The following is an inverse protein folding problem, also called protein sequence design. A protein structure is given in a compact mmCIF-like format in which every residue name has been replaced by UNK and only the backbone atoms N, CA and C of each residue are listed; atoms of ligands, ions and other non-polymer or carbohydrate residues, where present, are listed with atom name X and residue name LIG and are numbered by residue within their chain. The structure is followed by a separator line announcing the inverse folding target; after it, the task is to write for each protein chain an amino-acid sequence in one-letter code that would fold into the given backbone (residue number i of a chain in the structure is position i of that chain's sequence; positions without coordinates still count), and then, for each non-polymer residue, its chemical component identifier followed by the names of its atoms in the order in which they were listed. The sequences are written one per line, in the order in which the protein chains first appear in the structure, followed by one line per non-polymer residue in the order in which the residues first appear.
data_IF_649443434356
#
_entry.id   IF_649443434356
#
_cell.length_a   1.000
_cell.length_b   1.000
_cell.length_c   1.000
_cell.angle_alpha   90.00
_cell.angle_beta   90.00
_cell.angle_gamma   90.00
#
_symmetry.space_group_name_H-M   'P 1'
#
loop_
_entity.id
_entity.type
_entity.pdbx_description
1 polymer ?
#
# COMPACT_ATOMS: atom_id res chain seq x y z
N UNK A 1 42.69 -40.73 74.80
CA UNK A 1 42.25 -41.90 74.90
C UNK A 1 42.30 -41.54 72.96
N UNK A 2 43.36 -42.54 72.54
CA UNK A 2 43.48 -42.74 71.29
C UNK A 2 42.38 -43.64 70.67
N UNK A 3 41.67 -43.16 69.56
CA UNK A 3 40.66 -43.21 68.76
C UNK A 3 40.53 -45.10 68.54
N UNK A 4 39.38 -45.67 68.43
CA UNK A 4 39.91 -47.44 68.44
C UNK A 4 39.86 -47.94 66.71
N UNK A 5 40.01 -48.56 66.43
CA UNK A 5 40.89 -48.72 65.16
C UNK A 5 39.60 -48.63 64.22
N UNK A 6 38.13 -48.87 64.51
CA UNK A 6 37.07 -49.12 63.73
C UNK A 6 36.88 -47.21 63.14
N UNK A 7 36.97 -46.57 63.64
CA UNK A 7 36.75 -45.26 63.22
C UNK A 7 37.62 -44.58 61.94
N UNK A 8 38.62 -45.08 62.19
CA UNK A 8 39.51 -44.25 60.94
C UNK A 8 39.30 -45.01 59.05
N UNK A 9 38.62 -46.27 59.38
CA UNK A 9 38.11 -46.74 58.60
C UNK A 9 37.05 -46.42 57.99
N UNK A 10 35.79 -46.00 59.01
CA UNK A 10 34.69 -45.00 58.66
C UNK A 10 35.15 -44.09 58.32
N UNK A 11 36.00 -42.76 58.65
CA UNK A 11 36.23 -41.87 58.37
C UNK A 11 37.05 -41.49 56.57
N UNK A 12 38.01 -42.98 56.30
CA UNK A 12 38.41 -43.26 55.19
C UNK A 12 37.08 -43.20 54.08
N UNK A 13 36.14 -43.39 54.38
CA UNK A 13 35.06 -43.97 53.76
C UNK A 13 34.28 -42.44 52.96
N UNK A 14 34.18 -41.63 54.08
CA UNK A 14 33.53 -40.63 53.94
C UNK A 14 34.38 -39.51 54.26
N UNK A 15 35.35 -39.12 54.18
CA UNK A 15 35.92 -38.04 53.63
C UNK A 15 36.35 -37.93 52.24
N UNK A 16 36.60 -36.19 51.56
CA UNK A 16 36.65 -36.06 50.13
C UNK A 16 38.32 -35.98 50.06
N UNK A 17 39.06 -35.68 50.73
CA UNK A 17 40.53 -35.80 50.61
C UNK A 17 41.10 -37.07 50.42
N UNK A 18 42.12 -37.69 49.65
CA UNK A 18 43.17 -38.30 49.57
C UNK A 18 44.01 -39.10 50.25
N UNK A 19 43.94 -39.35 50.64
CA UNK A 19 45.10 -40.18 51.88
C UNK A 19 46.43 -39.77 51.31
N UNK A 20 46.42 -40.65 50.04
CA UNK A 20 47.71 -40.70 49.71
C UNK A 20 48.46 -39.31 48.69
N UNK A 21 47.06 -38.26 49.15
CA UNK A 21 47.71 -36.74 48.79
C UNK A 21 48.23 -36.31 49.73
N UNK A 22 47.75 -36.18 50.98
CA UNK A 22 48.47 -36.49 52.11
C UNK A 22 49.01 -36.70 52.82
N UNK A 23 49.68 -37.76 52.50
CA UNK A 23 51.13 -38.72 52.70
C UNK A 23 51.84 -38.29 51.97
N UNK A 24 51.88 -37.85 50.27
CA UNK A 24 52.56 -37.03 49.35
C UNK A 24 53.50 -38.30 48.65
N UNK A 25 52.65 -39.04 48.73
CA UNK A 25 52.64 -41.04 47.97
C UNK A 25 51.88 -41.31 47.06
N UNK A 26 52.27 -41.88 45.66
CA UNK A 26 51.76 -42.21 44.30
C UNK A 26 51.13 -43.43 45.25
N UNK A 27 49.75 -43.92 44.57
CA UNK A 27 49.16 -44.77 45.00
C UNK A 27 49.84 -46.64 44.13
N UNK A 28 50.62 -45.98 43.05
CA UNK A 28 51.23 -47.17 42.02
C UNK A 28 52.32 -47.08 42.67
N UNK A 29 53.05 -46.41 43.48
CA UNK A 29 54.88 -46.85 43.84
C UNK A 29 54.75 -46.96 45.65
N UNK A 30 53.45 -47.51 46.12
CA UNK A 30 53.70 -48.02 47.28
C UNK A 30 54.85 -49.04 47.86
N UNK A 31 55.67 -48.69 48.19
CA UNK A 31 56.23 -50.14 49.81
C UNK A 31 56.08 -49.37 50.99
N UNK A 32 55.84 -50.11 51.98
CA UNK A 32 55.85 -49.85 53.17
C UNK A 32 56.83 -49.27 53.62
N UNK A 33 58.05 -49.33 53.85
CA UNK A 33 59.34 -48.70 53.84
C UNK A 33 59.44 -47.18 53.16
N UNK A 34 58.85 -47.13 52.14
CA UNK A 34 58.30 -45.66 51.26
C UNK A 34 57.21 -44.70 51.94
N UNK A 35 56.34 -45.14 52.35
CA UNK A 35 55.03 -44.98 53.50
C UNK A 35 55.38 -44.59 54.58
N UNK A 36 56.34 -45.38 55.44
CA UNK A 36 56.81 -44.92 56.66
C UNK A 36 57.88 -43.74 56.52
N UNK A 37 58.61 -43.47 55.77
CA UNK A 37 59.37 -42.51 55.35
C UNK A 37 58.96 -41.47 55.02
N UNK A 38 57.62 -41.50 54.16
CA UNK A 38 56.92 -40.20 53.69
C UNK A 38 56.07 -39.90 55.11
N UNK A 39 55.63 -40.93 55.77
CA UNK A 39 54.86 -40.44 56.87
C UNK A 39 55.75 -39.24 58.55
N UNK A 40 56.76 -40.15 57.90
CA UNK A 40 57.74 -39.72 59.12
C UNK A 40 58.28 -37.93 58.85
N UNK A 41 58.71 -37.59 57.57
CA UNK A 41 59.09 -36.54 56.78
C UNK A 41 57.65 -35.62 57.13
N UNK A 42 56.59 -36.44 56.91
CA UNK A 42 55.41 -34.96 56.89
C UNK A 42 55.12 -34.69 57.86
N UNK A 43 55.01 -35.72 59.07
CA UNK A 43 54.65 -35.83 60.40
C UNK A 43 55.46 -34.32 60.96
N UNK A 44 56.80 -34.62 60.95
CA UNK A 44 57.54 -33.36 61.58
C UNK A 44 57.57 -32.19 61.01
N UNK A 45 56.87 -31.84 59.73
CA UNK A 45 56.79 -30.74 59.31
C UNK A 45 55.32 -30.25 60.04
N UNK A 46 54.60 -30.95 60.40
CA UNK A 46 52.93 -30.64 60.99
C UNK A 46 53.09 -31.31 62.17
N UNK A 47 54.27 -31.44 62.96
CA UNK A 47 54.19 -31.92 64.54
C UNK A 47 53.65 -30.36 65.31
N UNK A 48 52.78 -30.58 66.37
CA UNK A 48 52.13 -29.83 67.04
C UNK A 48 52.88 -28.95 67.60
N UNK A 49 54.08 -29.70 68.39
CA UNK A 49 54.81 -29.28 69.34
C UNK A 49 55.97 -28.05 68.44
N UNK A 50 56.41 -28.59 67.49
CA UNK A 50 57.35 -27.71 66.28
C UNK A 50 56.29 -26.82 65.48
N UNK A 51 55.46 -26.73 64.97
CA UNK A 51 54.77 -25.90 64.58
C UNK A 51 53.69 -25.27 65.14
N UNK A 52 53.89 -24.17 65.17
CA UNK A 52 52.86 -23.30 66.08
C UNK A 52 51.07 -22.62 65.09
N UNK A 53 51.24 -23.29 64.08
CA UNK A 53 50.00 -23.48 63.22
C UNK A 53 48.49 -23.56 63.93
N UNK A 54 47.33 -23.01 63.92
CA UNK A 54 46.68 -23.45 64.46
C UNK A 54 45.99 -24.83 63.28
N UNK A 55 46.37 -24.62 62.02
CA UNK A 55 46.31 -26.38 61.56
C UNK A 55 47.19 -27.07 61.22
N UNK A 56 48.34 -27.06 62.05
CA UNK A 56 49.60 -28.16 61.89
C UNK A 56 48.40 -29.39 62.95
N UNK A 57 47.45 -28.99 63.96
CA UNK A 57 46.99 -30.29 65.08
C UNK A 57 46.06 -30.58 63.59
N UNK A 58 45.38 -29.93 62.70
CA UNK A 58 44.10 -30.80 62.30
C UNK A 58 45.07 -31.83 61.25
N UNK A 59 45.91 -31.30 60.32
CA UNK A 59 46.69 -31.78 59.43
C UNK A 59 47.40 -33.52 59.78
N UNK A 60 48.01 -32.86 61.14
CA UNK A 60 48.69 -33.99 61.71
C UNK A 60 47.56 -34.84 62.06
N UNK A 61 46.65 -35.06 62.58
CA UNK A 61 45.61 -35.99 63.37
C UNK A 61 45.42 -36.56 62.03
N UNK A 62 44.53 -35.74 60.56
CA UNK A 62 44.42 -36.00 59.44
C UNK A 62 45.52 -37.31 58.80
N UNK A 63 47.04 -36.91 58.35
CA UNK A 63 47.96 -37.30 58.65
C UNK A 63 48.15 -38.88 58.91
N UNK A 64 47.82 -38.95 60.46
CA UNK A 64 47.95 -39.98 61.19
C UNK A 64 46.32 -41.08 60.92
N UNK A 65 45.67 -40.76 60.34
CA UNK A 65 44.71 -41.05 59.84
C UNK A 65 44.60 -41.94 58.64
N UNK A 66 44.86 -41.33 58.02
CA UNK A 66 45.93 -41.93 56.52
C UNK A 66 46.78 -42.67 56.15
N UNK A 67 47.97 -42.24 57.37
CA UNK A 67 48.56 -43.74 57.82
C UNK A 67 48.07 -44.83 58.21
N UNK A 68 47.13 -44.93 59.04
CA UNK A 68 46.79 -45.90 59.65
C UNK A 68 45.92 -46.45 58.70
N UNK A 69 44.99 -45.80 58.27
CA UNK A 69 44.30 -46.74 57.00
C UNK A 69 44.98 -47.13 55.60
N UNK A 70 46.09 -46.69 55.29
CA UNK A 70 47.00 -47.30 54.48
C UNK A 70 48.12 -48.06 54.81
N UNK A 71 48.04 -48.29 56.00
CA UNK A 71 49.23 -49.13 56.69
C UNK A 71 49.03 -50.49 56.20
N UNK A 72 47.99 -50.72 56.78
CA UNK A 72 47.29 -52.22 56.93
C UNK A 72 46.46 -52.56 55.54
N UNK A 73 46.96 -53.49 54.44
CA UNK A 73 46.40 -53.98 53.25
C UNK A 73 45.24 -54.44 53.66
N UNK A 74 44.27 -54.42 54.69
CA UNK A 74 42.67 -54.84 54.53
C UNK A 74 42.02 -53.33 54.29
N UNK A 75 42.80 -52.40 55.38
CA UNK A 75 41.78 -51.15 55.36
C UNK A 75 41.78 -50.48 54.04
N UNK A 76 43.75 -50.06 53.38
CA UNK A 76 44.20 -49.99 52.30
C UNK A 76 43.15 -50.74 51.11
N UNK A 77 43.06 -52.00 50.95
CA UNK A 77 42.12 -52.19 49.91
C UNK A 77 40.62 -51.79 49.47
N UNK A 78 40.30 -51.88 51.32
CA UNK A 78 38.61 -51.02 51.66
C UNK A 78 39.08 -49.39 50.77
N UNK A 79 39.77 -49.01 51.24
CA UNK A 79 39.76 -47.59 50.58
C UNK A 79 40.16 -47.60 49.40
N UNK A 80 40.86 -48.09 48.86
CA UNK A 80 40.96 -48.15 47.10
C UNK A 80 40.32 -48.47 46.42
N UNK A 81 38.88 -49.17 46.96
CA UNK A 81 37.72 -49.66 46.66
C UNK A 81 36.83 -48.45 46.78
N UNK A 82 36.79 -47.94 47.74
CA UNK A 82 35.62 -46.95 47.45
C UNK A 82 36.38 -45.54 46.98
N UNK A 83 37.71 -45.13 47.27
CA UNK A 83 37.91 -44.42 46.48
C UNK A 83 38.08 -44.49 44.66
N UNK A 84 38.38 -45.59 44.16
CA UNK A 84 38.19 -45.93 42.54
C UNK A 84 36.41 -45.60 42.08
N UNK A 85 35.43 -46.35 43.45
CA UNK A 85 34.34 -46.23 43.03
C UNK A 85 33.69 -44.51 42.91
N UNK A 86 34.21 -44.02 43.73
CA UNK A 86 33.84 -42.31 44.18
C UNK A 86 34.62 -41.55 42.63
N UNK A 87 35.84 -41.97 42.29
CA UNK A 87 36.09 -41.08 41.11
C UNK A 87 35.38 -42.14 39.37
N UNK A 88 35.03 -43.36 39.65
CA UNK A 88 34.17 -43.56 38.38
C UNK A 88 32.73 -43.02 38.66
N UNK A 89 32.13 -42.79 39.47
CA UNK A 89 31.10 -41.99 39.97
C UNK A 89 31.17 -40.46 39.53
N UNK A 90 32.37 -39.53 39.64
CA UNK A 90 32.69 -38.39 39.24
C UNK A 90 32.81 -38.16 37.88
N UNK A 91 33.54 -38.99 37.36
CA UNK A 91 33.80 -39.40 36.04
C UNK A 91 32.32 -39.42 34.76
N UNK A 92 31.47 -40.39 35.66
CA UNK A 92 30.11 -40.56 35.12
C UNK A 92 29.17 -39.43 35.28
N UNK A 93 29.26 -38.71 36.05
CA UNK A 93 28.27 -37.46 36.00
C UNK A 93 29.15 -36.50 35.20
N UNK A 94 30.49 -36.41 35.03
CA UNK A 94 31.13 -35.40 34.67
C UNK A 94 30.56 -35.66 33.08
N UNK A 95 30.58 -37.10 32.47
CA UNK A 95 30.61 -37.42 30.72
C UNK A 95 28.81 -37.12 30.55
N UNK A 96 27.57 -37.32 31.95
CA UNK A 96 26.57 -37.00 31.69
C UNK A 96 26.41 -35.39 31.85
N UNK A 97 27.07 -34.57 32.38
CA UNK A 97 26.67 -33.30 31.92
C UNK A 97 27.53 -32.91 30.85
N UNK A 98 28.68 -32.81 30.36
CA UNK A 98 28.82 -33.01 28.84
C UNK A 98 28.15 -33.07 28.56
N UNK A 99 27.72 -34.77 28.12
CA UNK A 99 26.53 -35.14 27.28
C UNK A 99 25.29 -33.64 26.91
N UNK A 100 24.87 -33.56 27.85
CA UNK A 100 23.24 -32.60 28.53
C UNK A 100 23.51 -31.44 27.90
N UNK A 101 25.04 -30.47 28.01
CA UNK A 101 25.74 -29.68 28.01
C UNK A 101 25.87 -29.47 26.09
N UNK A 102 26.29 -30.37 25.83
CA UNK A 102 26.14 -30.80 24.28
C UNK A 102 24.96 -30.87 23.58
N UNK A 103 23.98 -31.39 23.77
CA UNK A 103 23.02 -31.39 23.85
C UNK A 103 21.70 -30.49 23.27
N UNK A 104 21.99 -29.59 24.85
CA UNK A 104 21.62 -28.10 25.48
C UNK A 104 21.92 -27.18 24.06
N UNK A 105 23.11 -27.19 23.60
CA UNK A 105 24.15 -25.85 22.92
C UNK A 105 23.42 -26.54 21.48
N UNK A 106 23.74 -27.93 20.68
CA UNK A 106 22.78 -28.34 19.40
C UNK A 106 21.06 -27.52 18.99
N UNK A 107 20.62 -27.73 20.79
CA UNK A 107 19.38 -27.39 20.87
C UNK A 107 18.77 -25.72 19.85
N UNK A 108 19.82 -25.13 21.44
CA UNK A 108 19.97 -23.77 20.77
C UNK A 108 20.45 -22.91 19.68
N UNK A 109 21.17 -24.01 19.39
CA UNK A 109 22.07 -23.35 18.17
C UNK A 109 21.55 -23.76 16.89
N UNK A 110 20.09 -24.86 16.88
CA UNK A 110 19.02 -24.88 15.85
C UNK A 110 18.01 -24.05 15.77
N UNK A 111 17.33 -24.16 17.45
CA UNK A 111 16.28 -22.70 17.52
C UNK A 111 16.84 -21.44 16.76
N UNK A 112 18.06 -20.86 17.27
CA UNK A 112 18.97 -19.65 17.11
C UNK A 112 18.99 -19.66 15.80
N UNK A 113 19.48 -20.64 14.69
CA UNK A 113 19.30 -20.77 13.76
C UNK A 113 18.18 -20.18 12.66
N UNK A 114 17.26 -21.00 13.25
CA UNK A 114 15.71 -21.20 12.55
C UNK A 114 14.81 -19.70 12.51
N UNK A 115 15.17 -19.03 13.96
CA UNK A 115 14.73 -17.69 14.35
C UNK A 115 15.56 -16.72 13.40
N UNK A 116 16.44 -16.69 13.20
CA UNK A 116 17.73 -15.87 12.26
C UNK A 116 17.29 -16.33 10.91
N UNK A 117 17.05 -16.87 10.63
CA UNK A 117 16.24 -17.11 9.25
C UNK A 117 15.38 -16.74 9.25
N UNK A 118 14.23 -17.02 9.79
CA UNK A 118 12.79 -16.48 10.14
C UNK A 118 13.00 -14.53 10.02
N UNK A 119 13.80 -14.22 10.69
CA UNK A 119 13.94 -12.57 10.90
C UNK A 119 14.87 -11.91 9.75
N UNK A 120 15.75 -12.72 9.06
CA UNK A 120 15.84 -12.48 7.70
C UNK A 120 15.20 -12.38 6.72
N UNK A 121 14.38 -13.41 6.61
CA UNK A 121 13.48 -13.02 5.58
C UNK A 121 12.28 -12.21 5.94
N UNK A 122 12.02 -11.69 6.98
CA UNK A 122 11.00 -10.72 7.21
C UNK A 122 11.62 -9.74 6.84
N UNK A 123 13.02 -9.50 7.26
CA UNK A 123 13.51 -7.84 6.76
C UNK A 123 13.45 -7.99 5.15
N UNK A 124 13.99 -8.89 4.45
CA UNK A 124 13.74 -9.13 3.22
C UNK A 124 12.75 -8.91 2.38
N UNK A 125 11.63 -9.28 3.19
CA UNK A 125 10.20 -9.57 2.58
C UNK A 125 9.78 -7.63 2.11
N UNK A 126 10.42 -7.11 3.53
CA UNK A 126 9.96 -5.76 4.33
C UNK A 126 10.29 -4.79 3.03
N UNK A 127 11.86 -5.00 2.73
CA UNK A 127 12.90 -4.51 1.49
C UNK A 127 11.88 -4.69 0.08
N UNK A 128 11.59 -5.81 -0.29
CA UNK A 128 10.75 -5.95 -1.42
C UNK A 128 9.77 -5.01 -1.03
N UNK A 129 8.70 -5.31 -0.18
CA UNK A 129 7.62 -4.62 0.07
C UNK A 129 8.27 -2.97 -0.36
N UNK A 130 8.81 -2.47 0.21
CA UNK A 130 9.23 -1.09 0.43
C UNK A 130 9.87 -0.71 -1.16
N UNK A 131 10.26 -1.32 -1.74
CA UNK A 131 10.72 -1.25 -3.11
C UNK A 131 9.43 -1.54 -4.34
N UNK A 132 8.43 -2.21 -3.80
CA UNK A 132 7.26 -2.08 -4.75
C UNK A 132 6.25 -1.13 -4.50
N UNK A 133 6.43 -0.73 -3.32
CA UNK A 133 5.95 0.44 -3.02
C UNK A 133 6.48 1.97 -3.63
N UNK A 134 8.01 2.31 -3.90
CA UNK A 134 8.27 2.90 -4.22
C UNK A 134 7.94 3.38 -6.03
N UNK A 135 8.00 1.92 -6.58
CA UNK A 135 7.95 1.74 -8.12
C UNK A 135 6.02 1.98 -8.04
N UNK A 136 5.14 1.33 -7.92
CA UNK A 136 3.97 2.22 -6.97
C UNK A 136 3.67 3.63 -6.96
N UNK A 137 4.57 4.25 -6.19
CA UNK A 137 4.44 6.03 -6.17
C UNK A 137 4.68 6.39 -7.53
N UNK A 138 6.14 6.19 -7.88
CA UNK A 138 6.67 6.49 -8.99
C UNK A 138 5.28 6.44 -10.26
N UNK A 139 4.73 5.21 -10.76
CA UNK A 139 4.13 5.05 -11.60
C UNK A 139 2.58 5.61 -11.03
N UNK A 140 2.27 5.80 -10.02
CA UNK A 140 0.96 6.90 -10.42
C UNK A 140 1.36 8.52 -10.37
N UNK A 141 2.53 8.81 -9.64
CA UNK A 141 3.07 10.51 -10.02
C UNK A 141 3.26 10.34 -11.79
N UNK A 142 3.81 9.41 -12.37
CA UNK A 142 3.37 9.46 -13.93
C UNK A 142 2.24 9.60 -14.32
N UNK A 143 1.29 8.35 -13.82
CA UNK A 143 -0.38 8.89 -14.42
C UNK A 143 -1.02 10.46 -13.87
N UNK A 144 -0.55 10.97 -13.02
CA UNK A 144 -1.05 11.99 -12.53
C UNK A 144 -0.08 12.84 -13.26
N UNK A 145 0.65 13.67 -13.59
CA UNK A 145 1.61 14.25 -14.39
C UNK A 145 0.88 13.95 -15.82
N UNK A 146 0.52 12.88 -16.65
CA UNK A 146 0.11 12.55 -17.46
C UNK A 146 -1.55 13.12 -17.75
N UNK A 147 -2.60 12.73 -17.06
CA UNK A 147 -3.62 13.40 -16.84
C UNK A 147 -3.56 14.63 -17.05
N UNK A 148 -2.52 15.64 -16.12
CA UNK A 148 -2.43 16.86 -15.68
C UNK A 148 -2.43 17.58 -16.95
N UNK A 149 -1.20 17.10 -18.30
CA UNK A 149 -0.89 17.71 -19.24
C UNK A 149 -2.09 17.51 -20.24
N UNK A 150 -2.88 16.33 -20.07
CA UNK A 150 -3.81 16.27 -21.16
C UNK A 150 -4.97 17.33 -20.84
N UNK A 151 -5.39 17.43 -19.72
CA UNK A 151 -5.91 18.62 -19.32
C UNK A 151 -5.73 19.70 -19.45
N UNK A 152 -4.36 19.79 -19.27
CA UNK A 152 -4.12 21.41 -19.83
C UNK A 152 -4.09 21.63 -21.11
N UNK A 153 -3.55 20.73 -22.05
CA UNK A 153 -3.90 20.48 -23.57
C UNK A 153 -5.06 20.46 -23.99
N UNK A 154 -6.49 20.06 -22.90
CA UNK A 154 -7.19 20.09 -23.77
C UNK A 154 -8.13 21.15 -23.45
N UNK A 155 -7.72 22.05 -22.15
CA UNK A 155 -8.21 23.24 -21.67
C UNK A 155 -7.15 24.18 -23.02
N UNK A 156 -6.38 24.46 -23.72
CA UNK A 156 -5.30 25.03 -24.45
C UNK A 156 -6.40 25.05 -25.49
N UNK A 157 -6.81 23.73 -26.30
CA UNK A 157 -7.69 23.75 -27.25
C UNK A 157 -8.94 24.30 -27.40
N UNK A 158 -9.44 24.01 -25.77
CA UNK A 158 -10.53 24.35 -25.97
C UNK A 158 -11.05 25.84 -26.10
N UNK A 159 -9.83 26.68 -25.52
CA UNK A 159 -9.91 28.43 -25.41
C UNK A 159 -9.36 28.80 -26.68
N UNK A 160 -8.23 28.07 -27.88
CA UNK A 160 -8.32 28.37 -29.33
C UNK A 160 -9.25 28.28 -29.93
N UNK A 161 -10.49 27.08 -29.32
CA UNK A 161 -11.68 26.73 -30.35
C UNK A 161 -12.48 28.20 -30.21
N UNK A 162 -12.16 28.63 -28.83
CA UNK A 162 -13.32 29.59 -28.01
C UNK A 162 -12.96 30.70 -28.81
N UNK A 163 -11.67 31.04 -29.18
CA UNK A 163 -10.77 32.64 -29.88
C UNK A 163 -10.94 32.46 -31.10
N UNK A 164 -11.43 31.34 -31.94
CA UNK A 164 -11.31 31.10 -33.77
C UNK A 164 -13.13 30.90 -33.53
N UNK A 165 -13.58 30.70 -32.67
CA UNK A 165 -15.11 31.22 -32.89
C UNK A 165 -15.65 32.66 -32.37
N UNK A 166 -14.54 33.34 -31.64
CA UNK A 166 -15.10 34.34 -31.36
C UNK A 166 -14.38 35.38 -32.61
N UNK A 167 -13.61 35.59 -33.18
CA UNK A 167 -12.64 35.44 -34.08
C UNK A 167 -13.58 35.58 -35.27
N UNK A 168 -14.34 34.29 -35.82
CA UNK A 168 -15.41 34.21 -37.26
C UNK A 168 -16.33 34.94 -36.27
N UNK A 169 -16.89 35.25 -35.24
CA UNK A 169 -17.81 36.31 -34.79
C UNK A 169 -17.87 37.43 -35.27
N UNK A 170 -16.38 38.28 -34.38
CA UNK A 170 -15.88 39.58 -34.92
C UNK A 170 -15.37 40.16 -36.15
N UNK A 171 -14.96 38.75 -37.00
CA UNK A 171 -15.29 39.18 -38.90
C UNK A 171 -16.41 38.85 -39.36
N UNK A 172 -17.51 38.45 -38.73
CA UNK A 172 -18.94 38.74 -39.46
C UNK A 172 -19.66 39.07 -38.85
N UNK A 173 -19.74 40.31 -38.65
CA UNK A 173 -20.62 41.41 -37.73
C UNK A 173 -22.44 41.25 -38.25
N UNK A 174 -22.72 39.95 -38.73
CA UNK A 174 -23.93 40.52 -39.20
C UNK A 174 -25.25 39.68 -38.21
N UNK A 175 -24.40 39.50 -37.45
CA UNK A 175 -25.46 38.77 -35.97
C UNK A 175 -25.16 39.19 -34.92
N UNK A 176 -25.68 40.62 -34.92
CA UNK A 176 -26.12 41.04 -33.47
C UNK A 176 -27.49 40.97 -33.73
N UNK A 177 -28.81 40.34 -35.24
CA UNK A 177 -29.93 39.77 -34.84
C UNK A 177 -29.73 38.68 -35.15
N UNK A 178 -30.27 37.57 -34.21
CA UNK A 178 -30.84 36.46 -34.76
C UNK A 178 -31.44 35.75 -35.85
N UNK A 179 -31.28 34.60 -36.37
CA UNK A 179 -31.84 34.46 -37.68
C UNK A 179 -33.40 34.54 -37.62
N UNK A 180 -34.00 34.14 -36.27
CA UNK A 180 -35.26 35.01 -36.81
C UNK A 180 -35.92 36.74 -37.00
N UNK A 181 -35.12 37.29 -36.41
CA UNK A 181 -34.84 38.53 -36.58
C UNK A 181 -35.02 39.01 -37.83
N UNK A 182 -34.65 37.95 -39.05
CA UNK A 182 -34.14 38.25 -40.47
C UNK A 182 -34.93 37.69 -40.89
N UNK A 183 -36.00 37.11 -40.13
CA UNK A 183 -36.78 35.93 -40.89
C UNK A 183 -38.14 36.79 -41.12
N UNK A 184 -38.82 37.21 -42.20
CA UNK A 184 -40.43 37.29 -42.60
C UNK A 184 -41.27 36.33 -43.04
N UNK A 185 -42.28 36.60 -43.19
CA UNK A 185 -43.64 35.65 -43.03
C UNK A 185 -44.06 36.12 -44.45
N UNK A 186 -44.54 35.61 -45.66
CA UNK A 186 -44.99 35.73 -46.98
C UNK A 186 -46.56 35.23 -47.27
N UNK A 187 -47.45 35.73 -47.36
CA UNK A 187 -48.68 34.53 -47.14
C UNK A 187 -49.80 35.03 -48.41
N UNK A 188 -49.95 33.87 -49.33
CA UNK A 188 -50.56 34.09 -50.54
C UNK A 188 -51.83 33.25 -51.30
N UNK A 189 -52.77 33.41 -51.96
CA UNK A 189 -54.02 32.82 -51.95
C UNK A 189 -53.48 31.76 -53.03
N UNK A 190 -54.11 30.38 -52.35
CA UNK A 190 -53.53 29.01 -53.04
C UNK A 190 -54.24 28.65 -54.20
N UNK A 191 -55.71 29.14 -54.62
CA UNK A 191 -56.28 28.50 -55.98
C UNK A 191 -55.90 30.20 -56.94
N UNK A 192 -55.81 29.17 -57.56
CA UNK A 192 -55.50 30.43 -59.20
C UNK A 192 -53.88 30.77 -59.81
N UNK A 193 -53.55 31.67 -59.71
CA UNK A 193 -52.46 32.01 -60.11
C UNK A 193 -51.20 31.73 -58.56
N UNK A 194 -51.73 31.82 -57.97
CA UNK A 194 -51.11 31.19 -56.65
C UNK A 194 -50.68 29.63 -56.49
N UNK A 195 -50.79 29.13 -57.46
CA UNK A 195 -50.62 27.64 -57.46
C UNK A 195 -49.17 27.73 -58.34
N UNK A 196 -48.56 28.37 -58.60
CA UNK A 196 -47.19 28.15 -60.05
C UNK A 196 -46.39 29.09 -58.79
N UNK A 197 -46.51 30.10 -57.68
CA UNK A 197 -45.21 30.50 -56.28
C UNK A 197 -44.60 29.33 -55.96
N UNK A 198 -43.64 29.16 -56.29
CA UNK A 198 -42.68 27.97 -55.91
C UNK A 198 -41.54 28.77 -55.39
N UNK A 199 -40.23 27.80 -54.56
CA UNK A 199 -39.02 28.87 -53.55
C UNK A 199 -38.27 29.72 -54.94
N UNK A 200 -38.21 29.43 -56.17
CA UNK A 200 -37.37 30.28 -56.78
C UNK A 200 -38.07 31.29 -57.31
N UNK A 201 -39.18 31.65 -57.58
CA UNK A 201 -40.02 32.44 -57.29
C UNK A 201 -40.23 33.94 -56.46
N UNK A 202 -40.29 33.23 -55.00
CA UNK A 202 -40.27 33.99 -54.01
C UNK A 202 -38.72 34.23 -53.83
N UNK A 203 -37.73 33.86 -54.24
CA UNK A 203 -36.49 34.46 -53.98
C UNK A 203 -36.65 35.50 -54.85
N UNK A 204 -36.65 35.31 -56.24
CA UNK A 204 -36.88 36.59 -57.48
C UNK A 204 -37.49 37.54 -57.00
N UNK A 205 -38.32 37.56 -56.47
CA UNK A 205 -40.02 38.57 -56.01
C UNK A 205 -39.09 39.59 -55.12
N UNK A 206 -38.28 38.36 -53.94
CA UNK A 206 -38.06 39.21 -52.69
C UNK A 206 -36.34 39.42 -52.41
N UNK A 207 -35.76 39.17 -53.21
CA UNK A 207 -34.27 39.23 -53.81
C UNK A 207 -34.51 40.80 -54.05
N UNK A 208 -35.54 41.29 -54.81
CA UNK A 208 -35.05 42.57 -54.97
C UNK A 208 -34.75 43.62 -53.06
N UNK A 209 -35.24 43.10 -52.51
CA UNK A 209 -35.16 43.44 -51.04
C UNK A 209 -33.93 43.52 -50.83
N UNK A 210 -33.13 42.63 -50.83
CA UNK A 210 -31.88 41.84 -50.35
C UNK A 210 -31.45 40.59 -50.68
N UNK A 211 -30.28 40.19 -50.33
CA UNK A 211 -30.11 39.47 -49.97
C UNK A 211 -30.95 37.66 -49.80
N UNK A 212 -31.02 36.87 -50.23
CA UNK A 212 -31.93 35.74 -49.61
C UNK A 212 -31.03 34.81 -49.08
N UNK A 213 -30.76 34.69 -47.32
CA UNK A 213 -29.86 33.25 -47.32
C UNK A 213 -30.95 31.95 -47.08
N UNK A 214 -31.99 31.69 -46.80
CA UNK A 214 -32.62 30.98 -47.25
C UNK A 214 -34.55 31.08 -47.09
N UNK A 215 -34.94 30.05 -47.83
CA UNK A 215 -36.23 30.21 -48.26
C UNK A 215 -37.41 29.10 -48.09
N UNK A 216 -38.07 28.57 -47.47
CA UNK A 216 -39.27 27.64 -47.15
C UNK A 216 -40.48 27.83 -47.13
N UNK A 217 -41.14 27.07 -48.34
CA UNK A 217 -42.91 27.70 -48.77
C UNK A 217 -42.95 26.77 -47.71
N UNK A 218 -44.12 26.65 -47.23
CA UNK A 218 -44.69 26.09 -46.05
C UNK A 218 -45.42 25.44 -46.51
N UNK A 219 -45.70 23.54 -46.99
CA UNK A 219 -46.91 22.72 -47.20
C UNK A 219 -47.83 22.82 -46.38
N UNK A 220 -48.89 23.30 -46.21
CA UNK A 220 -50.02 23.63 -46.04
C UNK A 220 -50.36 22.42 -45.73
N UNK A 221 -51.71 21.79 -44.89
CA UNK A 221 -52.85 21.10 -44.54
C UNK A 221 -53.53 21.44 -45.47
N UNK A 222 -54.44 20.23 -46.00
CA UNK A 222 -55.36 20.37 -47.46
C UNK A 222 -55.92 21.35 -47.56
N UNK A 223 -56.65 21.94 -46.41
CA UNK A 223 -57.94 22.87 -46.84
C UNK A 223 -57.80 24.56 -46.61
N UNK A 224 -56.45 24.80 -46.45
CA UNK A 224 -56.37 26.24 -46.40
C UNK A 224 -56.14 26.98 -47.13
N UNK A 225 -57.30 28.41 -47.41
CA UNK A 225 -57.33 29.36 -48.87
C UNK A 225 -55.61 29.71 -49.22
N UNK A 226 -54.87 30.16 -47.92
CA UNK A 226 -53.86 30.51 -47.92
C UNK A 226 -52.53 29.76 -48.18
N UNK A 227 -51.19 29.88 -49.04
CA UNK A 227 -50.36 29.35 -48.55
C UNK A 227 -49.16 30.19 -47.88
N UNK A 228 -48.25 29.85 -46.95
CA UNK A 228 -47.07 30.84 -46.52
C UNK A 228 -45.75 30.16 -46.73
N UNK A 229 -44.52 30.94 -46.62
CA UNK A 229 -43.24 31.33 -46.76
C UNK A 229 -42.92 31.41 -45.76
N UNK A 230 -41.86 31.15 -45.57
CA UNK A 230 -40.72 31.74 -44.62
C UNK A 230 -39.55 32.54 -45.31
N UNK A 231 -38.88 33.85 -44.96
CA UNK A 231 -37.66 33.93 -45.78
C UNK A 231 -36.60 34.13 -45.12
N UNK A 232 -35.30 34.15 -44.73
CA UNK A 232 -34.45 34.44 -44.18
C UNK A 232 -33.47 35.19 -44.96
N UNK A 233 -33.60 36.26 -44.68
CA UNK A 233 -32.54 37.38 -45.04
C UNK A 233 -31.27 36.63 -44.61
N UNK A 234 -30.29 37.71 -45.54
CA UNK A 234 -28.76 37.67 -44.92
C UNK A 234 -28.95 38.98 -44.31
N UNK A 235 -29.35 40.03 -44.23
CA UNK A 235 -29.18 41.57 -43.41
C UNK A 235 -30.70 41.12 -43.43
N UNK A 236 -30.66 42.16 -41.72
CA UNK A 236 -31.69 43.00 -40.91
C UNK A 236 -32.53 44.13 -41.84
N UNK A 237 -31.86 44.47 -42.86
CA UNK A 237 -32.01 45.61 -43.72
C UNK A 237 -32.99 45.57 -45.10
N UNK A 238 -32.85 44.16 -44.83
CA UNK A 238 -33.18 43.58 -46.06
C UNK A 238 -34.62 43.15 -45.81
N UNK A 239 -34.70 42.00 -44.57
CA UNK A 239 -36.24 41.88 -44.05
C UNK A 239 -37.15 43.50 -43.59
N UNK A 240 -36.14 44.04 -43.21
CA UNK A 240 -37.16 45.37 -42.72
C UNK A 240 -37.54 46.16 -44.11
N UNK A 241 -36.56 46.16 -45.15
CA UNK A 241 -36.85 46.77 -46.35
C UNK A 241 -39.04 45.89 -46.78
N UNK A 242 -38.41 44.35 -46.97
CA UNK A 242 -39.32 43.63 -47.69
C UNK A 242 -40.66 43.72 -46.61
N UNK A 243 -40.87 44.33 -45.18
CA UNK A 243 -42.04 44.42 -44.56
C UNK A 243 -42.29 45.78 -45.02
N UNK A 244 -41.56 47.10 -45.04
CA UNK A 244 -41.96 48.29 -44.54
C UNK A 244 -41.86 48.17 -46.63
N UNK A 245 -41.10 48.08 -47.65
CA UNK A 245 -41.34 48.00 -49.14
C UNK A 245 -42.46 47.40 -49.87
N UNK A 246 -43.46 46.68 -49.21
CA UNK A 246 -44.51 45.71 -49.57
C UNK A 246 -45.10 47.01 -50.19
N UNK A 247 -45.89 47.21 -51.05
CA UNK A 247 -46.50 48.28 -51.82
C UNK A 247 -47.76 47.05 -52.81
N UNK A 248 -49.06 46.91 -51.93
CA UNK A 248 -50.14 46.22 -52.51
C UNK A 248 -50.34 46.85 -53.90
N UNK A 249 -50.32 47.90 -54.42
CA UNK A 249 -50.31 48.11 -55.57
C UNK A 249 -49.33 47.67 -56.74
N UNK A 250 -48.38 46.88 -56.71
CA UNK A 250 -47.81 46.70 -57.59
C UNK A 250 -48.29 45.72 -58.09
N UNK A 251 -48.07 45.18 -59.29
CA UNK A 251 -48.66 43.73 -60.35
C UNK A 251 -48.09 42.85 -59.56
N UNK A 252 -46.40 42.83 -59.25
CA UNK A 252 -46.06 41.47 -58.68
C UNK A 252 -46.40 41.12 -57.70
N UNK A 253 -46.82 41.70 -56.94
CA UNK A 253 -47.63 41.59 -55.03
C UNK A 253 -49.06 41.50 -54.85
N UNK A 254 -49.58 41.90 -55.77
CA UNK A 254 -51.26 41.61 -56.04
C UNK A 254 -51.68 40.37 -55.11
N UNK A 255 -51.11 39.40 -55.56
CA UNK A 255 -51.82 37.88 -54.83
C UNK A 255 -51.30 37.75 -53.37
N UNK A 256 -50.26 38.69 -52.92
CA UNK A 256 -49.87 38.79 -51.61
C UNK A 256 -50.37 39.24 -50.51
N UNK A 257 -50.42 38.78 -49.37
CA UNK A 257 -50.67 39.92 -48.01
C UNK A 257 -49.27 40.80 -47.73
N UNK A 258 -49.80 41.48 -46.86
CA UNK A 258 -48.53 42.21 -46.18
C UNK A 258 -47.53 41.32 -45.68
N UNK A 259 -46.21 41.44 -46.03
CA UNK A 259 -45.25 40.95 -45.47
C UNK A 259 -45.14 41.01 -43.94
N UNK A 260 -45.17 39.84 -43.07
CA UNK A 260 -45.13 40.21 -42.00
C UNK A 260 -44.23 39.54 -41.18
N UNK A 261 -43.30 39.81 -39.68
CA UNK A 261 -42.06 39.58 -39.11
C UNK A 261 -42.43 38.13 -38.79
N UNK A 262 -41.64 37.09 -38.86
CA UNK A 262 -41.62 35.84 -38.56
C UNK A 262 -42.02 35.70 -36.53
N UNK A 263 -40.79 36.51 -36.15
CA UNK A 263 -41.33 36.96 -34.86
C UNK A 263 -42.50 37.44 -33.82
N UNK A 264 -43.45 37.77 -35.17
CA UNK A 264 -44.75 38.66 -34.76
C UNK A 264 -44.35 39.89 -34.09
N UNK A 265 -42.82 40.23 -34.35
CA UNK A 265 -42.69 41.85 -33.14
C UNK A 265 -41.48 41.88 -34.33
N UNK A 266 -41.44 43.55 -35.04
CA UNK A 266 -40.12 44.09 -34.97
C UNK A 266 -39.48 44.24 -34.70
N UNK A 267 -38.08 44.20 -34.92
CA UNK A 267 -37.03 43.87 -34.11
C UNK A 267 -36.35 45.39 -33.88
N UNK A 268 -36.33 45.45 -32.93
CA UNK A 268 -35.75 46.66 -32.21
C UNK A 268 -34.37 47.19 -32.69
N UNK A 269 -34.49 48.32 -34.12
CA UNK A 269 -33.33 48.47 -34.87
C UNK A 269 -33.37 49.72 -34.12
N UNK A 270 -32.48 50.20 -32.87
CA UNK A 270 -31.97 51.51 -32.46
C UNK A 270 -31.11 52.10 -32.97
N UNK A 271 -31.49 52.97 -33.79
CA UNK A 271 -30.74 53.90 -33.94
C UNK A 271 -29.68 54.82 -33.50
N UNK A 272 -29.03 54.67 -33.08
CA UNK A 272 -27.88 54.96 -31.65
C UNK A 272 -26.55 55.60 -33.22
N UNK A 273 -26.69 56.82 -33.81
CA UNK A 273 -26.18 57.88 -33.97
C UNK A 273 -25.83 58.30 -32.95
N UNK A 274 -24.52 58.21 -32.30
CA UNK A 274 -24.16 59.41 -31.24
C UNK A 274 -24.13 59.55 -29.60
N UNK A 275 -23.14 58.65 -28.87
CA UNK A 275 -22.85 59.31 -27.94
C UNK A 275 -21.93 58.21 -26.95
N UNK A 276 -20.51 58.70 -26.61
CA UNK A 276 -20.20 57.41 -25.52
C UNK A 276 -20.06 57.65 -24.72
N UNK A 277 -20.99 56.83 -23.60
CA UNK A 277 -21.28 56.57 -22.07
C UNK A 277 -19.97 56.07 -21.31
N UNK A 278 -19.47 57.45 -20.76
CA UNK A 278 -17.97 57.04 -19.90
C UNK A 278 -18.38 55.83 -18.77
N UNK A 279 -17.68 54.85 -18.12
CA UNK A 279 -17.48 53.94 -17.42
C UNK A 279 -17.72 54.86 -15.81
N UNK A 280 -18.38 53.70 -15.08
CA UNK A 280 -18.87 54.62 -13.67
C UNK A 280 -17.30 54.30 -13.14
N UNK A 281 -16.78 55.02 -12.10
CA UNK A 281 -15.77 55.54 -11.90
C UNK A 281 -15.61 55.06 -10.63
N UNK A 282 -14.57 54.17 -9.64
CA UNK A 282 -14.77 53.47 -8.13
C UNK A 282 -15.43 54.81 -7.56
N UNK A 283 -16.01 54.75 -5.86
CA UNK A 283 -15.62 55.42 -4.89
C UNK A 283 -15.26 54.48 -3.69
N UNK A 284 -14.56 54.22 -2.85
CA UNK A 284 -14.72 53.38 -1.97
C UNK A 284 -16.18 54.07 -0.91
N UNK A 285 -15.78 52.95 0.33
CA UNK A 285 -16.31 52.66 1.95
C UNK A 285 -17.32 53.96 2.72
N UNK A 286 -18.15 53.46 4.29
CA UNK A 286 -17.54 52.17 4.30
C UNK A 286 -18.84 52.04 5.14
N UNK A 287 -19.21 50.86 6.01
CA UNK A 287 -19.72 50.28 6.98
C UNK A 287 -20.89 49.54 7.42
N UNK A 288 -20.90 48.45 7.66
CA UNK A 288 -21.80 47.72 8.87
C UNK A 288 -22.82 46.61 8.00
N UNK A 289 -22.46 44.95 8.17
CA UNK A 289 -22.94 43.92 8.25
C UNK A 289 -24.18 43.74 9.05
N UNK A 290 -25.08 42.52 9.14
CA UNK A 290 -24.80 41.46 8.60
C UNK A 290 -26.21 40.93 8.08
N UNK A 291 -26.50 40.01 6.59
CA UNK A 291 -26.86 38.62 6.27
C UNK A 291 -26.18 37.88 5.88
N UNK A 292 -25.97 37.05 5.98
CA UNK A 292 -25.24 35.68 5.39
C UNK A 292 -26.59 34.55 5.70
N UNK A 293 -27.17 33.98 3.96
CA UNK A 293 -27.57 32.55 4.24
C UNK A 293 -26.73 31.21 4.29
N UNK A 294 -26.83 30.42 4.76
CA UNK A 294 -25.78 29.40 5.10
C UNK A 294 -25.01 28.64 3.62
N UNK A 295 -23.87 27.91 3.86
CA UNK A 295 -23.62 26.58 2.82
C UNK A 295 -24.16 25.37 3.09
N UNK A 296 -24.34 24.39 3.13
CA UNK A 296 -24.81 23.18 3.50
C UNK A 296 -23.44 22.68 4.06
N UNK A 297 -23.56 22.01 5.16
CA UNK A 297 -23.01 21.53 5.81
C UNK A 297 -23.01 19.75 5.76
N UNK A 298 -22.09 19.45 5.00
CA UNK A 298 -21.78 17.33 5.30
C UNK A 298 -21.12 17.05 6.76
N UNK A 299 -22.20 16.22 7.23
CA UNK A 299 -21.45 15.84 8.73
C UNK A 299 -20.95 14.60 8.33
N UNK A 300 -19.68 13.96 8.64
CA UNK A 300 -19.23 12.62 9.69
C UNK A 300 -19.62 12.51 10.76
N UNK A 301 -19.63 11.31 11.21
CA UNK A 301 -20.50 11.48 12.65
C UNK A 301 -19.44 9.88 12.80
N UNK A 302 -17.87 10.04 13.78
CA UNK A 302 -17.49 8.98 14.25
C UNK A 302 -17.35 9.37 15.59
N UNK A 303 -17.83 8.79 17.30
CA UNK A 303 -17.49 8.24 18.02
C UNK A 303 -16.91 9.51 19.03
N UNK A 304 -18.02 9.87 20.33
CA UNK A 304 -16.80 8.90 21.82
C UNK A 304 -18.33 9.39 22.31
N UNK A 305 -18.07 8.31 23.57
CA UNK A 305 -18.63 7.91 25.09
C UNK A 305 -19.39 9.38 25.53
N UNK A 306 -20.55 8.83 26.28
CA UNK A 306 -20.49 8.26 27.92
C UNK A 306 -21.93 7.90 28.89
N UNK A 307 -21.17 6.86 29.44
CA UNK A 307 -22.00 6.74 30.63
C UNK A 307 -23.50 6.30 31.09
N UNK A 308 -23.65 5.05 31.30
CA UNK A 308 -24.64 4.38 32.74
C UNK A 308 -25.41 3.29 32.30
N UNK A 309 -24.13 2.34 33.89
CA UNK A 309 -25.22 1.44 34.25
C UNK A 309 -24.82 0.15 34.53
N UNK A 310 -23.85 -0.42 35.45
CA UNK A 310 -24.20 -1.77 36.05
C UNK A 310 -24.34 -3.18 35.60
N UNK A 311 -23.60 -3.84 36.48
CA UNK A 311 -24.03 -5.80 36.44
C UNK A 311 -23.45 -6.29 35.66
N UNK A 312 -22.80 -7.33 35.39
CA UNK A 312 -22.56 -8.54 36.91
C UNK A 312 -20.92 -9.16 36.48
N UNK A 313 -20.57 -9.00 37.16
CA UNK A 313 -19.20 -10.12 37.41
C UNK A 313 -18.77 -11.46 37.24
N UNK A 314 -17.89 -12.33 36.64
CA UNK A 314 -18.18 -13.69 35.93
C UNK A 314 -18.03 -15.01 36.94
N UNK A 315 -17.77 -15.95 35.97
CA UNK A 315 -17.66 -17.33 36.74
C UNK A 315 -16.82 -17.76 35.59
N UNK A 316 -15.98 -18.29 36.60
CA UNK A 316 -14.76 -19.26 36.23
C UNK A 316 -15.75 -20.87 36.53
N UNK A 317 -14.64 -21.80 36.35
CA UNK A 317 -14.87 -23.64 35.95
C UNK A 317 -15.61 -23.93 34.95
N UNK A 318 -15.17 -25.12 33.83
CA UNK A 318 -13.54 -25.85 34.23
C UNK A 318 -14.18 -26.67 33.16
N UNK A 319 -12.59 -27.01 32.80
CA UNK A 319 -12.40 -28.29 32.19
C UNK A 319 -13.04 -29.51 31.65
N UNK A 320 -13.11 -29.67 30.10
CA UNK A 320 -12.94 -31.14 29.61
C UNK A 320 -12.38 -31.40 28.16
N UNK A 321 -11.13 -31.69 28.11
CA UNK A 321 -10.89 -32.58 26.73
C UNK A 321 -11.74 -33.20 26.33
N UNK A 322 -12.13 -33.17 24.61
CA UNK A 322 -12.43 -34.45 24.02
C UNK A 322 -11.88 -33.48 22.52
N UNK A 323 -11.38 -34.71 21.81
CA UNK A 323 -10.69 -34.65 20.46
C UNK A 323 -11.69 -34.67 19.50
N UNK A 324 -12.15 -34.08 18.71
CA UNK A 324 -12.12 -34.78 17.31
C UNK A 324 -12.78 -33.53 16.37
N UNK A 325 -12.83 -33.66 14.93
CA UNK A 325 -13.41 -33.78 14.19
C UNK A 325 -13.67 -31.98 13.25
N UNK A 326 -12.09 -31.57 12.50
CA UNK A 326 -12.71 -31.11 11.01
C UNK A 326 -14.06 -30.32 10.62
N UNK A 327 -14.77 -29.46 10.34
CA UNK A 327 -15.48 -28.98 9.72
C UNK A 327 -14.93 -27.55 9.18
N UNK A 328 -14.37 -27.81 7.91
CA UNK A 328 -14.10 -26.57 7.42
C UNK A 328 -15.24 -25.83 6.96
N UNK A 329 -15.37 -24.64 7.41
CA UNK A 329 -16.46 -23.83 6.13
C UNK A 329 -16.59 -24.13 5.51
N UNK A 330 -16.73 -24.01 4.58
CA UNK A 330 -17.06 -24.00 2.59
C UNK A 330 -17.55 -22.57 2.00
N UNK A 331 -16.60 -21.57 2.15
CA UNK A 331 -17.66 -20.68 1.23
C UNK A 331 -16.47 -19.35 0.58
N UNK A 332 -15.46 -20.12 -0.02
CA UNK A 332 -14.45 -19.05 -0.75
C UNK A 332 -13.45 -19.86 -1.88
N UNK A 333 -14.40 -20.35 -2.61
CA UNK A 333 -14.03 -20.77 -4.15
C UNK A 333 -15.09 -20.69 -5.03
N UNK A 334 -14.85 -19.31 -5.81
CA UNK A 334 -14.71 -19.85 -7.50
C UNK A 334 -15.24 -18.32 -8.32
N UNK A 335 -14.02 -18.03 -8.17
CA UNK A 335 -13.62 -16.14 -9.03
C UNK A 335 -13.17 -16.91 -9.75
N UNK A 336 -13.48 -16.95 -11.35
CA UNK A 336 -12.40 -17.52 -12.23
C UNK A 336 -11.48 -16.45 -12.50
N UNK A 337 -10.06 -17.20 -12.74
CA UNK A 337 -8.70 -16.18 -12.98
C UNK A 337 -8.99 -14.70 -13.94
N UNK A 338 -9.08 -13.83 -13.26
CA UNK A 338 -9.06 -12.66 -14.04
C UNK A 338 -8.51 -12.40 -15.23
N UNK A 339 -8.81 -12.56 -16.36
CA UNK A 339 -8.09 -12.82 -18.00
C UNK A 339 -6.99 -11.88 -18.04
N UNK A 340 -6.77 -10.86 -17.29
CA UNK A 340 -5.57 -10.06 -17.10
C UNK A 340 -4.82 -10.38 -16.28
N UNK A 341 -4.76 -11.47 -15.44
CA UNK A 341 -3.98 -11.71 -14.45
C UNK A 341 -3.37 -13.45 -15.61
N UNK A 342 -4.07 -14.11 -16.33
CA UNK A 342 -3.33 -15.12 -17.03
C UNK A 342 -2.91 -14.61 -18.45
N UNK A 343 -2.95 -13.77 -18.70
CA UNK A 343 -2.27 -13.11 -19.58
C UNK A 343 -0.78 -12.15 -19.46
N UNK A 344 -0.98 -11.63 -17.96
CA UNK A 344 0.26 -11.54 -17.11
C UNK A 344 1.21 -12.89 -16.50
N UNK A 345 0.30 -13.69 -16.59
CA UNK A 345 1.40 -14.94 -16.40
C UNK A 345 1.84 -15.78 -17.40
N UNK A 346 1.05 -15.80 -18.36
CA UNK A 346 1.83 -16.18 -19.49
C UNK A 346 2.88 -15.42 -20.73
N UNK A 347 2.78 -13.88 -19.86
CA UNK A 347 3.67 -12.91 -20.33
C UNK A 347 5.05 -13.01 -19.68
N UNK A 348 5.09 -13.38 -17.99
CA UNK A 348 5.90 -13.55 -17.58
C UNK A 348 6.78 -14.62 -18.09
N UNK A 349 5.95 -15.67 -17.94
CA UNK A 349 7.19 -17.23 -18.45
C UNK A 349 7.26 -17.35 -19.64
N UNK A 350 6.57 -16.74 -20.64
CA UNK A 350 7.63 -16.39 -22.21
C UNK A 350 8.67 -15.19 -22.07
N UNK A 351 8.34 -14.30 -21.41
CA UNK A 351 9.99 -13.30 -20.63
C UNK A 351 10.74 -14.30 -19.86
N UNK A 352 10.70 -15.19 -18.76
CA UNK A 352 11.44 -16.12 -18.23
C UNK A 352 12.37 -17.07 -19.05
N UNK A 353 11.58 -17.51 -20.02
CA UNK A 353 11.72 -18.40 -21.22
C UNK A 353 13.06 -18.20 -21.90
N UNK A 354 12.66 -16.81 -22.33
CA UNK A 354 13.71 -16.23 -23.29
C UNK A 354 14.72 -15.97 -22.60
N UNK A 355 15.09 -15.31 -21.44
CA UNK A 355 16.33 -15.07 -20.53
C UNK A 355 17.37 -16.37 -20.63
N UNK A 356 16.61 -17.64 -19.89
CA UNK A 356 16.82 -18.80 -19.81
C UNK A 356 17.41 -19.25 -21.18
N UNK A 357 16.73 -19.23 -22.12
CA UNK A 357 17.35 -19.58 -23.44
C UNK A 357 18.89 -18.71 -24.08
N UNK A 358 18.56 -17.35 -23.28
CA UNK A 358 19.64 -16.59 -23.68
C UNK A 358 21.12 -17.02 -22.69
N UNK A 359 20.85 -17.03 -21.47
CA UNK A 359 21.36 -17.68 -20.41
C UNK A 359 22.38 -19.02 -20.94
N UNK A 360 21.57 -19.77 -21.42
CA UNK A 360 21.84 -21.20 -22.08
C UNK A 360 22.57 -21.52 -23.60
N UNK A 361 22.78 -19.92 -24.28
CA UNK A 361 23.76 -19.61 -25.21
C UNK A 361 25.01 -18.85 -25.20
N UNK A 362 24.75 -18.66 -23.79
CA UNK A 362 26.05 -17.98 -23.47
C UNK A 362 27.01 -18.81 -22.55
N UNK A 363 26.38 -20.27 -22.04
CA UNK A 363 26.84 -21.01 -21.13
C UNK A 363 27.54 -21.96 -22.50
N UNK A 364 26.67 -21.95 -23.55
CA UNK A 364 27.22 -22.86 -24.92
C UNK A 364 28.41 -22.22 -25.36
N UNK A 365 28.42 -21.10 -25.51
CA UNK A 365 29.96 -19.87 -26.56
C UNK A 365 30.72 -19.66 -25.29
N UNK A 366 30.27 -19.92 -24.18
CA UNK A 366 31.76 -19.87 -23.41
C UNK A 366 32.76 -20.63 -23.67
N UNK A 367 34.13 -20.82 -24.17
CA UNK A 367 35.47 -21.55 -24.74
C UNK A 367 35.71 -22.41 -23.35
N UNK A 368 35.60 -23.60 -23.09
CA UNK A 368 35.70 -24.29 -21.95
C UNK A 368 37.39 -23.77 -21.81
N UNK A 369 37.90 -23.13 -20.66
CA UNK A 369 38.58 -22.81 -19.40
C UNK A 369 38.87 -23.79 -19.03
N UNK A 370 39.21 -24.87 -19.66
CA UNK A 370 40.26 -26.13 -18.76
C UNK A 370 40.43 -27.41 -20.05
N UNK A 371 42.01 -27.14 -20.29
CA UNK A 371 42.55 -27.77 -20.92
C UNK A 371 44.12 -28.23 -20.52
N UNK A 372 44.43 -29.12 -19.11
CA UNK A 372 45.38 -28.80 -18.88
C UNK A 372 46.97 -28.59 -19.60
#
# INVERSE_FOLDING_TARGET
MPPKESDAAAYATTSETDFYEILGVSPDVLSDSSLRKAFRKESLKWHPDKNPAPEAAEKFHLLTVAYDVISDPATRAAYDNARAARLAKKRRSEAFDMHRRKMQEDLENREGKAKRAKVEAEDEEAAFRAQLAKLQEEGARLRHKREEALRTAAKEQAEQRNEATKDREIKNPASRFSELDRTVTVKWRRKGDGEQIDEAMLRELLGRFGKIQDCIVKSGIKDKKYRSGLIVFESIVGAHSAVHGFDPKDDAFKLFKPVSWASGKEPEIHEEIGSPTPPPAAKDQPDGAPSTPKPATWNPRLSTAKEGGVRKAPSFASFSATLKQSSFSKSEAARSPDYENITMMRLREAEKRRLEAELRQKEENLPDADTP
#
